data_IF_747108306095
#
_entry.id   IF_747108306095
#
_cell.length_a   1.000
_cell.length_b   1.000
_cell.length_c   1.000
_cell.angle_alpha   90.00
_cell.angle_beta   90.00
_cell.angle_gamma   90.00
#
_symmetry.space_group_name_H-M   'P 1'
#
loop_
_entity.id
_entity.type
_entity.pdbx_description
1 polymer ?
#
# COMPACT_ATOMS: atom_id res chain seq x y z
N UNK A 1 -17.42 14.83 1.80
CA UNK A 1 -16.75 16.28 1.89
C UNK A 1 -16.77 16.89 0.67
N UNK A 2 -17.58 17.84 1.00
CA UNK A 2 -18.29 18.20 -0.23
C UNK A 2 -17.54 19.41 -0.89
N UNK A 3 -16.59 19.78 -0.24
CA UNK A 3 -15.18 20.59 -0.04
C UNK A 3 -14.31 19.92 -1.56
N UNK A 4 -13.55 19.56 -0.56
CA UNK A 4 -12.35 18.08 -1.39
C UNK A 4 -13.21 17.55 -2.76
N UNK A 5 -14.23 17.24 -3.17
CA UNK A 5 -14.80 16.72 -4.50
C UNK A 5 -14.97 17.88 -5.04
N UNK A 6 -15.08 19.24 -4.82
CA UNK A 6 -15.32 20.29 -5.66
C UNK A 6 -13.90 20.68 -5.98
N UNK A 7 -13.03 20.31 -5.38
CA UNK A 7 -11.33 20.58 -5.53
C UNK A 7 -11.14 19.63 -6.41
N UNK A 8 -11.44 18.61 -6.02
CA UNK A 8 -10.95 17.50 -7.24
C UNK A 8 -11.40 17.36 -8.77
N UNK A 9 -12.71 17.96 -8.93
CA UNK A 9 -13.94 18.33 -9.81
C UNK A 9 -13.22 19.22 -10.86
N UNK A 10 -12.95 20.20 -10.60
CA UNK A 10 -11.94 21.35 -10.98
C UNK A 10 -10.61 21.02 -11.64
N UNK A 11 -10.23 20.23 -10.86
CA UNK A 11 -8.47 19.88 -11.18
C UNK A 11 -8.43 18.26 -12.47
N UNK A 12 -9.64 18.41 -12.23
CA UNK A 12 -9.84 16.31 -13.28
C UNK A 12 -9.78 16.73 -14.47
N UNK A 13 -10.13 17.97 -15.32
CA UNK A 13 -10.56 18.28 -16.97
C UNK A 13 -8.87 18.23 -17.13
N UNK A 14 -7.67 18.50 -16.62
CA UNK A 14 -6.47 18.60 -16.72
C UNK A 14 -5.74 16.84 -17.30
N UNK A 15 -6.58 16.56 -16.32
CA UNK A 15 -5.79 14.91 -15.96
C UNK A 15 -6.62 14.07 -17.28
N UNK A 16 -8.13 14.05 -17.81
CA UNK A 16 -9.00 13.40 -18.37
C UNK A 16 -8.06 13.36 -19.89
N UNK A 17 -8.57 12.35 -21.06
CA UNK A 17 -8.02 12.11 -22.29
C UNK A 17 -8.15 13.55 -23.04
N UNK A 18 -7.21 14.19 -23.30
CA UNK A 18 -6.82 15.39 -24.20
C UNK A 18 -6.74 16.78 -23.17
N UNK A 19 -6.50 16.59 -21.66
CA UNK A 19 -5.50 17.58 -21.23
C UNK A 19 -4.01 17.72 -20.80
N UNK A 20 -3.55 18.60 -20.99
CA UNK A 20 -2.14 19.18 -20.45
C UNK A 20 -1.37 17.93 -19.40
N UNK A 21 -2.09 17.25 -18.52
CA UNK A 21 -1.54 16.61 -17.88
C UNK A 21 -2.08 14.92 -17.84
N UNK A 22 -2.53 14.24 -18.76
CA UNK A 22 -3.28 13.34 -19.37
C UNK A 22 -2.48 12.03 -18.80
N UNK A 23 -0.76 12.53 -18.88
CA UNK A 23 0.15 11.13 -18.70
C UNK A 23 0.34 10.91 -17.56
N UNK A 24 -0.09 11.76 -16.38
CA UNK A 24 -0.75 11.63 -14.40
C UNK A 24 -2.11 11.12 -14.28
N UNK A 25 -2.90 10.61 -15.12
CA UNK A 25 -4.15 10.39 -15.36
C UNK A 25 -4.26 9.00 -14.23
N UNK A 26 -3.67 7.92 -14.11
CA UNK A 26 -3.65 7.23 -13.23
C UNK A 26 -3.10 6.93 -11.44
N UNK A 27 -2.60 8.38 -11.34
CA UNK A 27 -1.83 8.89 -10.47
C UNK A 27 -2.67 9.64 -9.23
N UNK A 28 -3.51 10.82 -10.55
CA UNK A 28 -4.68 11.23 -9.84
C UNK A 28 -5.57 10.55 -9.50
N UNK A 29 -6.20 9.39 -10.07
CA UNK A 29 -7.42 8.48 -10.27
C UNK A 29 -7.19 7.84 -8.97
N UNK A 30 -5.87 7.11 -8.87
CA UNK A 30 -5.50 6.49 -7.33
C UNK A 30 -5.84 7.13 -6.19
N UNK A 31 -5.20 8.54 -6.02
CA UNK A 31 -5.38 9.44 -4.97
C UNK A 31 -6.86 9.61 -5.10
N UNK A 32 -7.91 9.94 -6.46
CA UNK A 32 -9.05 10.51 -6.26
C UNK A 32 -9.85 9.17 -5.25
N UNK A 33 -9.70 8.25 -5.98
CA UNK A 33 -10.01 6.79 -5.48
C UNK A 33 -9.91 6.24 -3.92
N UNK A 34 -8.61 6.83 -3.73
CA UNK A 34 -8.29 6.34 -2.16
C UNK A 34 -8.84 7.45 -0.74
N UNK A 35 -9.14 8.79 -1.09
CA UNK A 35 -10.06 9.81 -0.36
C UNK A 35 -12.10 9.34 -0.71
N UNK A 36 -12.50 9.50 -2.46
CA UNK A 36 -13.56 9.42 -2.21
C UNK A 36 -14.23 7.94 -2.92
N UNK A 37 -15.49 8.15 -3.42
CA UNK A 37 -16.08 6.85 -3.95
C UNK A 37 -16.15 7.07 -4.97
N UNK A 38 -15.95 6.21 -6.34
CA UNK A 38 -16.24 5.98 -7.56
C UNK A 38 -17.28 6.45 -7.95
N UNK A 39 -17.59 7.49 -8.93
CA UNK A 39 -19.10 7.60 -9.03
C UNK A 39 -19.83 6.96 -10.13
N UNK A 40 -18.75 5.96 -10.57
CA UNK A 40 -19.85 5.65 -11.68
C UNK A 40 -20.63 4.45 -11.01
N UNK A 41 -21.73 4.14 -11.90
CA UNK A 41 -22.75 3.25 -11.77
C UNK A 41 -23.17 2.52 -12.73
N UNK A 42 -23.03 0.88 -12.84
CA UNK A 42 -23.15 0.26 -14.20
C UNK A 42 -24.87 0.70 -14.68
N UNK A 43 -24.51 1.10 -15.27
CA UNK A 43 -25.62 1.31 -16.68
C UNK A 43 -26.84 -0.31 -17.51
N UNK A 44 -25.98 -0.87 -17.05
CA UNK A 44 -26.05 -2.46 -17.84
C UNK A 44 -26.38 -2.99 -16.67
N UNK A 45 -27.66 -4.09 -16.92
CA UNK A 45 -27.11 -5.29 -15.81
C UNK A 45 -26.47 -6.42 -15.61
N UNK A 46 -25.04 -6.87 -14.79
CA UNK A 46 -24.46 -7.92 -14.79
C UNK A 46 -25.16 -9.34 -14.68
N UNK A 47 -24.31 -10.08 -15.03
CA UNK A 47 -24.85 -11.27 -14.68
C UNK A 47 -24.82 -12.32 -13.65
N UNK A 48 -24.01 -11.43 -12.75
CA UNK A 48 -24.21 -11.88 -11.11
C UNK A 48 -23.90 -10.55 -10.63
N UNK A 49 -24.82 -9.83 -9.31
CA UNK A 49 -24.16 -8.94 -8.84
C UNK A 49 -22.81 -9.58 -7.47
N UNK A 50 -22.14 -9.35 -7.44
CA UNK A 50 -21.24 -9.55 -5.93
C UNK A 50 -21.36 -8.30 -5.20
N UNK A 51 -21.44 -8.43 -4.34
CA UNK A 51 -20.65 -7.34 -3.14
C UNK A 51 -19.48 -7.65 -2.71
N UNK A 52 -18.16 -8.37 -3.13
CA UNK A 52 -16.74 -8.49 -3.11
C UNK A 52 -16.33 -7.59 -4.34
N UNK A 53 -15.78 -6.78 -3.33
CA UNK A 53 -14.83 -5.58 -4.08
C UNK A 53 -13.46 -6.08 -4.09
N UNK A 54 -12.49 -6.05 -5.40
CA UNK A 54 -11.27 -6.27 -4.77
C UNK A 54 -10.76 -5.23 -3.83
N UNK A 55 -10.90 -3.63 -3.79
CA UNK A 55 -10.41 -3.23 -2.58
C UNK A 55 -10.57 -3.60 -1.16
N UNK A 56 -11.50 -4.13 -0.99
CA UNK A 56 -12.46 -4.42 0.16
C UNK A 56 -11.45 -5.77 0.79
N UNK A 57 -11.26 -6.65 -0.59
CA UNK A 57 -10.51 -8.15 0.04
C UNK A 57 -9.15 -7.62 0.05
N UNK A 58 -8.45 -6.39 -0.61
CA UNK A 58 -6.94 -6.09 -0.38
C UNK A 58 -6.90 -5.53 1.26
N UNK A 59 -8.11 -4.82 1.65
CA UNK A 59 -8.01 -4.41 2.69
C UNK A 59 -8.21 -4.65 3.99
N UNK A 60 -8.47 -5.96 4.04
CA UNK A 60 -8.96 -7.62 4.54
C UNK A 60 -8.03 -8.14 4.87
N UNK A 61 -6.93 -7.76 3.93
CA UNK A 61 -5.18 -9.05 3.85
C UNK A 61 -4.64 -8.03 4.24
N UNK A 62 -4.61 -6.77 4.23
CA UNK A 62 -3.72 -5.71 5.13
C UNK A 62 -4.00 -5.88 6.36
N UNK A 63 -5.47 -5.81 6.79
CA UNK A 63 -5.56 -5.79 8.50
C UNK A 63 -5.20 -7.03 8.83
N UNK A 64 -5.02 -8.26 8.30
CA UNK A 64 -4.95 -9.55 8.65
C UNK A 64 -3.28 -9.52 8.85
N UNK A 65 -2.35 -8.58 7.84
CA UNK A 65 -0.91 -8.44 7.91
C UNK A 65 -0.16 -7.45 9.07
N UNK A 66 -1.19 -6.68 9.52
CA UNK A 66 -0.81 -5.79 10.97
C UNK A 66 -0.12 -6.81 12.06
N UNK A 67 -0.99 -7.60 12.47
CA UNK A 67 -0.42 -8.54 13.55
C UNK A 67 0.84 -9.19 13.31
N UNK A 68 1.04 -10.06 12.61
CA UNK A 68 2.09 -10.41 11.31
C UNK A 68 3.23 -9.82 11.76
N UNK A 69 2.88 -8.51 10.86
CA UNK A 69 4.20 -7.29 11.10
C UNK A 69 4.64 -6.89 12.16
N UNK A 70 3.65 -7.20 13.52
CA UNK A 70 4.05 -6.47 14.81
C UNK A 70 4.79 -7.67 15.30
N UNK A 71 4.93 -9.44 14.90
CA UNK A 71 4.87 -10.44 15.37
C UNK A 71 6.21 -10.65 15.19
N UNK A 72 6.80 -9.87 13.66
CA UNK A 72 7.51 -10.21 12.92
C UNK A 72 8.69 -8.78 13.41
N UNK A 73 8.34 -7.85 14.20
CA UNK A 73 9.32 -7.16 14.34
C UNK A 73 10.04 -7.57 15.69
N UNK A 74 8.74 -7.69 16.56
CA UNK A 74 9.21 -8.73 17.89
C UNK A 74 10.14 -9.47 17.64
N UNK A 75 9.86 -10.55 17.08
CA UNK A 75 10.45 -11.81 16.94
C UNK A 75 11.93 -11.84 16.60
N UNK A 76 12.05 -10.44 15.55
CA UNK A 76 13.50 -10.23 14.88
C UNK A 76 14.36 -9.40 16.29
N UNK A 77 13.75 -8.74 16.62
CA UNK A 77 14.43 -7.98 18.33
C UNK A 77 14.76 -8.93 19.16
N UNK A 78 14.01 -9.63 19.12
CA UNK A 78 14.39 -11.07 20.40
C UNK A 78 15.23 -11.84 19.89
N UNK A 79 15.44 -12.62 18.98
CA UNK A 79 16.45 -13.33 18.38
C UNK A 79 17.46 -12.34 18.40
N UNK A 80 17.88 -11.29 17.88
CA UNK A 80 18.70 -10.22 18.24
C UNK A 80 19.12 -9.95 19.65
N UNK A 81 18.17 -9.55 20.58
CA UNK A 81 18.86 -9.67 22.04
C UNK A 81 19.55 -10.90 22.75
N UNK A 82 18.81 -12.01 22.61
CA UNK A 82 19.46 -13.44 22.78
C UNK A 82 20.79 -13.75 22.08
N UNK A 83 21.10 -13.10 21.38
CA UNK A 83 22.18 -13.21 20.74
C UNK A 83 23.53 -12.37 21.45
N UNK A 84 22.62 -11.34 21.70
CA UNK A 84 23.56 -10.56 22.30
C UNK A 84 23.85 -10.92 23.47
N UNK A 85 23.45 -11.99 24.44
CA UNK A 85 23.44 -12.30 25.86
C UNK A 85 22.43 -11.79 26.44
N UNK A 86 21.60 -10.51 26.33
CA UNK A 86 20.82 -9.83 27.24
C UNK A 86 19.45 -10.25 27.40
N UNK A 87 18.97 -10.57 28.24
CA UNK A 87 17.76 -10.87 28.67
C UNK A 87 16.44 -10.14 27.95
N UNK A 88 15.57 -10.74 27.12
CA UNK A 88 14.46 -10.31 26.10
C UNK A 88 13.34 -9.54 26.60
N UNK A 89 13.38 -8.27 27.16
CA UNK A 89 12.01 -8.12 27.56
C UNK A 89 11.23 -7.68 26.43
N UNK A 90 9.95 -8.27 26.69
CA UNK A 90 8.44 -7.63 25.59
C UNK A 90 9.16 -6.01 24.99
N UNK A 91 9.20 -4.86 25.57
CA UNK A 91 9.90 -3.79 25.01
C UNK A 91 11.03 -3.59 24.75
N UNK A 92 12.18 -4.11 25.10
CA UNK A 92 12.93 -3.94 24.35
C UNK A 92 13.35 -4.65 23.83
N UNK A 93 12.62 -5.56 23.08
CA UNK A 93 12.49 -7.03 21.89
C UNK A 93 12.08 -6.09 20.46
N UNK A 94 10.90 -5.52 21.13
CA UNK A 94 10.25 -4.64 20.34
C UNK A 94 10.75 -3.24 19.50
N UNK A 95 11.53 -2.96 20.29
CA UNK A 95 12.42 -1.67 20.57
C UNK A 95 13.39 -1.66 19.62
N UNK A 96 14.55 -2.94 19.96
CA UNK A 96 15.41 -3.10 19.34
C UNK A 96 15.11 -3.84 17.92
N UNK A 97 13.46 -4.41 17.45
CA UNK A 97 13.23 -5.10 16.28
C UNK A 97 13.25 -4.25 15.42
N UNK A 98 12.52 -2.84 15.65
CA UNK A 98 11.59 -1.80 15.12
C UNK A 98 12.78 -0.95 13.39
N UNK A 99 14.15 -0.81 14.53
CA UNK A 99 15.14 0.07 13.23
C UNK A 99 15.24 -1.67 11.55
N UNK A 100 15.24 -2.68 12.61
CA UNK A 100 15.72 -3.76 11.60
C UNK A 100 14.89 -4.06 11.01
N UNK A 101 13.00 -4.14 10.92
CA UNK A 101 12.51 -4.28 9.92
C UNK A 101 11.78 -3.32 9.00
N UNK A 102 11.85 -1.83 10.16
CA UNK A 102 10.85 -0.96 9.82
C UNK A 102 11.93 -0.40 8.41
N UNK A 103 13.61 -0.43 7.97
CA UNK A 103 13.35 0.41 6.55
C UNK A 103 13.28 -0.40 5.89
N UNK A 104 13.47 -1.58 5.65
CA UNK A 104 12.91 -2.85 4.76
C UNK A 104 11.60 -2.61 4.47
N UNK A 105 10.83 -2.33 5.32
CA UNK A 105 9.51 -2.44 4.58
C UNK A 105 9.01 -0.59 3.79
N UNK A 106 9.70 0.35 4.66
CA UNK A 106 9.83 1.61 3.70
C UNK A 106 10.55 1.58 2.31
N UNK A 107 12.05 1.11 2.02
CA UNK A 107 12.09 0.80 0.72
C UNK A 107 11.40 -0.13 -0.39
N UNK A 108 10.76 -1.21 0.44
CA UNK A 108 9.63 -1.86 -0.25
C UNK A 108 8.55 -0.93 -1.21
N UNK A 109 8.26 -0.23 0.20
CA UNK A 109 6.99 0.66 -0.41
C UNK A 109 7.37 1.90 -1.47
N UNK A 110 8.52 2.59 -1.12
CA UNK A 110 9.18 3.61 -2.03
C UNK A 110 9.45 3.04 -2.71
N UNK A 111 10.72 2.25 -3.21
CA UNK A 111 10.69 1.97 -4.64
C UNK A 111 9.70 0.91 -5.46
N UNK A 112 8.71 0.04 -4.61
CA UNK A 112 7.75 -0.50 -5.41
C UNK A 112 7.06 -0.09 -5.83
N UNK A 113 6.64 1.04 -5.10
CA UNK A 113 5.35 1.59 -5.57
C UNK A 113 6.04 3.02 -6.81
N UNK A 114 7.03 3.07 -6.83
CA UNK A 114 7.58 4.33 -7.66
C UNK A 114 7.49 3.54 -9.11
N UNK A 115 7.46 2.24 -9.37
CA UNK A 115 7.88 1.60 -10.00
C UNK A 115 6.73 1.06 -10.73
N UNK A 116 5.69 0.84 -9.78
CA UNK A 116 4.47 0.57 -9.99
C UNK A 116 3.79 2.00 -10.48
N UNK A 117 3.79 2.92 -9.88
CA UNK A 117 3.09 4.20 -10.80
C UNK A 117 3.74 4.71 -11.68
N UNK A 118 5.24 4.42 -12.33
CA UNK A 118 5.59 4.59 -13.32
C UNK A 118 5.11 3.78 -14.45
N UNK A 119 5.12 2.26 -14.41
CA UNK A 119 4.19 1.11 -15.40
C UNK A 119 3.00 1.51 -15.28
N UNK A 120 2.33 2.00 -14.53
CA UNK A 120 0.65 2.37 -14.86
C UNK A 120 0.59 3.95 -15.38
N UNK A 121 1.44 4.45 -15.36
CA UNK A 121 1.36 5.76 -16.55
C UNK A 121 1.97 5.20 -17.57
N UNK A 122 3.15 4.80 -18.13
CA UNK A 122 3.59 4.35 -19.02
C UNK A 122 2.56 3.36 -19.78
N UNK A 123 1.40 2.22 -19.04
CA UNK A 123 1.12 1.63 -20.07
C UNK A 123 -0.39 2.10 -20.02
N UNK A 124 -0.93 3.15 -19.66
CA UNK A 124 -2.27 3.57 -19.54
C UNK A 124 -3.57 3.16 -18.29
N UNK A 125 -2.89 1.99 -17.40
CA UNK A 125 -3.71 1.53 -16.54
C UNK A 125 -3.80 2.36 -15.09
N UNK A 126 -4.97 1.56 -14.52
CA UNK A 126 -5.31 2.33 -13.11
C UNK A 126 -4.16 1.25 -12.01
N UNK A 127 -3.67 2.33 -10.96
CA UNK A 127 -2.30 1.67 -10.06
C UNK A 127 -3.16 0.52 -9.18
N UNK A 128 -2.49 -0.66 -9.23
CA UNK A 128 -3.63 -1.87 -8.38
C UNK A 128 -3.31 -2.06 -7.36
N UNK A 129 -4.22 -1.81 -6.32
CA UNK A 129 -4.32 -1.88 -4.83
C UNK A 129 -3.91 -2.96 -4.00
N UNK A 130 -3.51 -3.96 -4.60
CA UNK A 130 -2.73 -5.07 -4.54
C UNK A 130 -1.57 -5.07 -4.56
N UNK A 131 -0.62 -3.75 -4.83
CA UNK A 131 0.68 -3.37 -4.18
C UNK A 131 0.90 -2.71 -3.05
N UNK A 132 -0.63 -2.58 -2.06
CA UNK A 132 -0.07 -2.30 -1.08
C UNK A 132 -0.52 -3.08 -0.11
N UNK A 133 -0.53 -4.47 -0.12
CA UNK A 133 -0.54 -5.80 -0.36
C UNK A 133 1.07 -6.34 -0.04
N UNK A 134 1.37 -6.26 -1.49
CA UNK A 134 2.25 -6.80 -1.77
C UNK A 134 3.72 -6.28 -1.73
N UNK A 135 3.55 -5.02 -1.48
CA UNK A 135 4.91 -3.43 -0.39
C UNK A 135 5.29 -4.36 0.75
N UNK A 136 3.88 -4.79 1.66
CA UNK A 136 3.94 -5.49 3.23
C UNK A 136 4.69 -6.57 3.27
N UNK A 137 3.86 -7.63 2.13
CA UNK A 137 4.39 -9.06 2.04
C UNK A 137 5.73 -9.23 2.00
N UNK A 138 6.25 -8.76 0.70
CA UNK A 138 7.83 -8.93 0.49
C UNK A 138 8.56 -9.14 1.48
N UNK A 139 8.94 -7.70 2.63
CA UNK A 139 9.38 -7.53 4.22
C UNK A 139 9.58 -8.82 4.52
N UNK A 140 8.04 -9.20 4.86
CA UNK A 140 7.48 -10.17 5.72
C UNK A 140 8.03 -11.35 5.32
N UNK A 141 8.56 -12.13 4.27
CA UNK A 141 9.11 -13.26 3.60
C UNK A 141 10.58 -12.96 3.51
N UNK A 142 11.46 -11.91 3.91
CA UNK A 142 12.60 -11.98 3.81
C UNK A 142 13.14 -11.76 5.17
N UNK A 143 14.38 -12.45 4.98
CA UNK A 143 14.97 -12.14 6.72
C UNK A 143 15.73 -11.13 6.64
N UNK A 144 15.55 -10.67 8.21
CA UNK A 144 15.41 -9.32 8.90
C UNK A 144 17.03 -8.72 8.54
N UNK A 145 18.00 -9.69 8.14
CA UNK A 145 19.81 -9.65 7.95
C UNK A 145 20.10 -8.88 6.70
N UNK A 146 18.81 -8.64 5.71
CA UNK A 146 19.42 -8.28 4.13
C UNK A 146 19.65 -7.16 4.24
N UNK A 147 21.04 -6.84 3.65
CA UNK A 147 21.28 -5.36 2.95
C UNK A 147 20.42 -4.61 2.33
N UNK A 148 20.42 -3.35 2.59
CA UNK A 148 19.26 -2.25 1.88
C UNK A 148 20.33 -1.43 0.80
#
# INVERSE_FOLDING_TARGET
MKALENLLDKVRPLFEKGGKLQKFHAAFEAGETFFLTPPWVTKTGPHVRDPIDLKRVMITVVVALLPCTLFGIYNAGYQSLRAQGIDPTLIASFMTGLPLVLPIIIVSYAVGGTWEAIFAIVRGHEINEGFLVTGLLFPLTLPPTMPL
#
